data_IF_138486698290
#
_entry.id   IF_138486698290
#
_cell.length_a   1.000
_cell.length_b   1.000
_cell.length_c   1.000
_cell.angle_alpha   90.00
_cell.angle_beta   90.00
_cell.angle_gamma   90.00
#
_symmetry.space_group_name_H-M   'P 1'
#
loop_
_entity.id
_entity.type
_entity.pdbx_description
1 polymer ?
#
# COMPACT_ATOMS: atom_id res chain seq x y z
N UNK A 1 -21.40 83.82 -35.93
CA UNK A 1 -20.88 82.62 -37.15
C UNK A 1 -19.68 83.05 -35.70
N UNK A 2 -19.62 81.66 -35.31
CA UNK A 2 -17.99 80.79 -35.07
C UNK A 2 -18.23 79.64 -34.38
N UNK A 3 -17.56 78.48 -35.26
CA UNK A 3 -17.66 77.22 -35.51
C UNK A 3 -17.14 76.90 -34.13
N UNK A 4 -17.86 75.43 -33.87
CA UNK A 4 -17.46 74.19 -32.43
C UNK A 4 -16.81 73.30 -33.46
N UNK A 5 -15.68 73.27 -33.13
CA UNK A 5 -14.69 71.73 -33.27
C UNK A 5 -14.84 70.90 -32.11
N UNK A 6 -15.30 69.72 -32.67
CA UNK A 6 -15.76 68.25 -32.30
C UNK A 6 -14.37 67.66 -32.33
N UNK A 7 -13.39 67.59 -31.18
CA UNK A 7 -12.54 66.54 -30.98
C UNK A 7 -12.56 65.57 -30.69
N UNK A 8 -12.63 64.37 -32.05
CA UNK A 8 -12.41 63.03 -31.47
C UNK A 8 -11.28 62.46 -30.97
N UNK A 9 -11.74 61.88 -30.01
CA UNK A 9 -10.67 61.24 -29.30
C UNK A 9 -10.39 59.17 -29.83
N UNK A 10 -9.75 58.99 -30.56
CA UNK A 10 -9.14 57.74 -30.80
C UNK A 10 -9.56 57.20 -29.50
N UNK A 11 -10.72 55.56 -29.66
CA UNK A 11 -10.42 54.50 -28.66
C UNK A 11 -9.15 53.75 -29.27
N UNK A 12 -7.71 53.07 -28.69
CA UNK A 12 -6.79 52.39 -28.75
C UNK A 12 -7.56 51.12 -27.96
N UNK A 13 -8.12 50.27 -28.54
CA UNK A 13 -8.23 48.72 -28.64
C UNK A 13 -6.52 48.15 -28.30
N UNK A 14 -6.36 48.16 -26.91
CA UNK A 14 -5.05 47.33 -26.60
C UNK A 14 -5.47 45.85 -26.94
N UNK A 15 -4.95 45.34 -27.82
CA UNK A 15 -5.42 43.54 -28.16
C UNK A 15 -3.99 43.24 -26.99
N UNK A 16 -4.13 42.66 -25.40
CA UNK A 16 -3.01 41.68 -24.87
C UNK A 16 -3.04 40.82 -25.85
N UNK A 17 -2.05 40.49 -25.76
CA UNK A 17 -1.78 38.82 -26.53
C UNK A 17 -1.72 38.43 -24.98
N UNK A 18 -2.37 37.03 -24.51
CA UNK A 18 -2.14 36.82 -23.65
C UNK A 18 -1.09 35.36 -23.62
N UNK A 19 0.17 35.90 -23.47
CA UNK A 19 1.34 34.37 -23.97
C UNK A 19 0.52 33.11 -22.97
N UNK A 20 0.60 31.91 -23.74
CA UNK A 20 0.12 30.81 -23.10
C UNK A 20 1.11 30.61 -21.84
N UNK A 21 0.49 30.38 -20.55
CA UNK A 21 1.30 29.73 -19.78
C UNK A 21 2.15 28.75 -19.55
N UNK A 22 3.74 29.10 -19.82
CA UNK A 22 4.01 27.71 -19.64
C UNK A 22 3.86 26.69 -18.42
N UNK A 23 3.02 25.44 -19.30
CA UNK A 23 3.20 23.86 -18.25
C UNK A 23 4.46 24.15 -17.52
N UNK A 24 4.15 23.89 -16.46
CA UNK A 24 5.36 23.38 -15.44
C UNK A 24 6.07 22.06 -15.64
N UNK A 25 7.60 22.01 -16.32
CA UNK A 25 7.54 20.50 -16.32
C UNK A 25 7.15 19.59 -15.74
N UNK A 26 6.89 18.79 -16.15
CA UNK A 26 6.17 16.97 -15.61
C UNK A 26 7.34 16.75 -15.01
N UNK A 27 6.97 16.79 -13.09
CA UNK A 27 8.07 15.96 -12.75
C UNK A 27 8.77 14.76 -12.99
N UNK A 28 9.81 14.65 -13.54
CA UNK A 28 10.16 13.01 -14.03
C UNK A 28 9.59 11.96 -13.39
N UNK A 29 8.58 11.50 -13.68
CA UNK A 29 7.61 9.84 -13.37
C UNK A 29 9.09 9.24 -13.13
N UNK A 30 8.88 8.76 -11.75
CA UNK A 30 9.50 7.32 -11.09
C UNK A 30 9.57 6.44 -12.24
N UNK A 31 10.23 5.48 -12.46
CA UNK A 31 10.85 4.29 -12.81
C UNK A 31 10.33 2.95 -11.93
N UNK A 32 10.81 3.33 -10.78
CA UNK A 32 10.74 1.68 -9.60
C UNK A 32 10.20 2.85 -8.76
N UNK A 33 9.66 1.75 -7.55
CA UNK A 33 9.04 1.61 -6.43
C UNK A 33 10.40 2.02 -5.66
N UNK A 34 11.47 1.66 -5.64
CA UNK A 34 12.56 2.37 -4.85
C UNK A 34 12.87 3.29 -4.78
N UNK A 35 12.64 4.12 -6.13
CA UNK A 35 12.46 5.45 -5.78
C UNK A 35 11.12 6.13 -4.80
N UNK A 36 10.59 5.98 -4.86
CA UNK A 36 9.89 6.08 -4.26
C UNK A 36 9.22 5.41 -2.42
N UNK A 37 9.55 4.55 -1.92
CA UNK A 37 10.12 3.75 -0.76
C UNK A 37 11.16 3.56 -1.12
N UNK A 38 11.61 3.69 0.41
CA UNK A 38 13.07 2.60 0.96
C UNK A 38 12.78 1.53 0.82
N UNK A 39 13.47 0.64 -0.10
CA UNK A 39 12.97 -1.09 -0.18
C UNK A 39 14.49 -1.89 0.17
N UNK A 40 15.25 -1.31 0.87
CA UNK A 40 16.78 -1.40 0.88
C UNK A 40 16.40 -3.07 2.02
N UNK A 41 15.64 -3.17 2.76
CA UNK A 41 15.18 -3.79 3.84
C UNK A 41 14.01 -4.60 3.40
N UNK A 42 13.52 -5.10 2.30
CA UNK A 42 12.52 -5.99 1.85
C UNK A 42 12.89 -6.61 0.65
N UNK A 43 12.05 -7.65 0.47
CA UNK A 43 11.67 -8.36 -0.61
C UNK A 43 10.64 -8.13 -1.02
N UNK A 44 10.07 -8.55 -2.28
CA UNK A 44 8.74 -8.42 -2.75
C UNK A 44 8.47 -9.68 -3.43
N UNK A 45 7.60 -10.22 -2.83
CA UNK A 45 6.62 -11.32 -3.30
C UNK A 45 5.43 -10.70 -4.11
N UNK A 46 5.32 -11.63 -5.62
CA UNK A 46 4.30 -11.16 -6.35
C UNK A 46 3.42 -12.14 -6.97
N UNK A 47 2.19 -11.88 -7.37
CA UNK A 47 1.04 -12.77 -8.07
C UNK A 47 1.59 -13.44 -9.17
N UNK A 48 2.49 -13.56 -9.58
CA UNK A 48 3.08 -14.24 -10.85
C UNK A 48 4.08 -15.05 -11.00
N UNK A 49 4.43 -16.19 -11.70
CA UNK A 49 5.24 -16.91 -11.23
C UNK A 49 4.71 -18.25 -11.61
N UNK A 50 5.50 -19.20 -11.58
CA UNK A 50 5.50 -20.96 -11.94
C UNK A 50 3.85 -21.16 -10.73
N UNK A 51 3.76 -22.17 -11.55
CA UNK A 51 2.20 -22.84 -10.12
C UNK A 51 3.04 -23.12 -8.83
N UNK A 52 1.98 -23.04 -8.02
CA UNK A 52 2.67 -22.65 -6.59
C UNK A 52 3.99 -21.86 -5.91
N UNK A 53 4.51 -21.06 -6.72
CA UNK A 53 5.56 -20.90 -6.73
C UNK A 53 5.93 -19.44 -7.44
N UNK A 54 5.23 -17.98 -6.51
CA UNK A 54 4.84 -17.00 -7.01
C UNK A 54 6.62 -16.45 -7.08
N UNK A 55 6.83 -15.55 -7.76
CA UNK A 55 8.10 -14.75 -8.16
C UNK A 55 8.29 -13.50 -6.67
N UNK A 56 9.64 -14.08 -5.70
CA UNK A 56 10.09 -13.70 -5.13
C UNK A 56 11.14 -12.29 -6.11
N UNK A 57 11.76 -10.92 -5.50
CA UNK A 57 12.25 -10.43 -6.48
C UNK A 57 12.73 -9.58 -4.73
N UNK A 58 14.07 -10.01 -4.53
CA UNK A 58 15.03 -9.71 -3.76
C UNK A 58 16.10 -8.38 -3.92
N UNK A 59 16.90 -7.90 -3.14
CA UNK A 59 18.19 -7.18 -3.53
C UNK A 59 19.23 -7.88 -4.28
N UNK A 60 20.02 -7.37 -4.90
CA UNK A 60 19.92 -5.77 -5.68
C UNK A 60 19.11 -5.68 -6.63
N UNK A 61 18.64 -6.46 -7.46
CA UNK A 61 17.12 -6.50 -8.33
C UNK A 61 15.79 -5.69 -7.86
N UNK A 62 15.54 -5.87 -6.66
CA UNK A 62 14.12 -5.08 -6.35
C UNK A 62 14.77 -3.66 -6.06
N UNK A 63 15.63 -2.75 -6.43
CA UNK A 63 16.34 -1.38 -6.01
C UNK A 63 15.60 -1.08 -7.78
N UNK A 64 15.85 -2.11 -8.54
CA UNK A 64 15.11 -1.34 -10.07
C UNK A 64 14.23 -2.13 -10.97
N UNK A 65 13.41 -2.74 -9.86
CA UNK A 65 12.37 -3.78 -10.61
C UNK A 65 11.26 -3.22 -10.55
N UNK A 66 10.29 -3.28 -11.63
CA UNK A 66 8.58 -2.67 -11.63
C UNK A 66 8.17 -3.63 -12.31
N UNK A 67 6.56 -4.31 -12.57
CA UNK A 67 6.17 -4.68 -13.27
C UNK A 67 4.79 -4.22 -13.05
N UNK A 68 4.03 -4.27 -13.98
CA UNK A 68 2.58 -3.45 -14.15
C UNK A 68 1.75 -5.09 -14.61
N UNK A 69 0.43 -4.78 -13.98
CA UNK A 69 0.02 -3.77 -13.23
C UNK A 69 0.61 -4.46 -11.51
N UNK A 70 1.39 -5.42 -11.43
CA UNK A 70 0.70 -6.02 -9.44
C UNK A 70 2.24 -5.11 -8.73
N UNK A 71 2.91 -4.14 -9.35
CA UNK A 71 3.84 -3.54 -8.31
C UNK A 71 4.94 -2.62 -9.00
N UNK A 72 4.01 -1.34 -9.07
CA UNK A 72 4.69 0.07 -10.09
C UNK A 72 4.72 1.45 -9.08
N UNK A 73 5.19 1.94 -9.88
CA UNK A 73 5.25 3.52 -9.19
C UNK A 73 3.80 4.46 -9.78
N UNK A 74 2.89 4.83 -8.71
CA UNK A 74 1.92 5.56 -9.16
C UNK A 74 2.55 6.65 -10.31
N UNK A 75 1.13 6.74 -11.13
CA UNK A 75 1.62 8.11 -12.06
C UNK A 75 2.46 9.44 -11.86
N UNK A 76 1.41 9.82 -10.50
CA UNK A 76 2.13 10.86 -9.71
C UNK A 76 3.52 10.25 -9.04
N UNK A 77 3.85 9.71 -8.68
CA UNK A 77 5.60 9.50 -8.09
C UNK A 77 5.25 9.62 -6.74
N UNK A 78 3.78 9.90 -6.17
CA UNK A 78 3.98 9.64 -4.51
C UNK A 78 3.38 8.44 -3.96
N UNK A 79 3.38 7.38 -4.55
CA UNK A 79 2.96 6.41 -3.91
C UNK A 79 3.41 5.08 -4.76
N UNK A 80 3.29 4.00 -4.35
CA UNK A 80 3.62 2.45 -5.39
C UNK A 80 2.26 1.77 -5.45
N UNK A 81 2.00 1.32 -5.93
CA UNK A 81 0.51 0.23 -6.54
C UNK A 81 0.83 -0.99 -5.93
N UNK A 82 0.39 -1.77 -5.32
CA UNK A 82 0.83 -2.97 -5.31
C UNK A 82 -0.69 -4.00 -5.64
N UNK A 83 -0.88 -4.62 -6.67
CA UNK A 83 -1.97 -5.45 -6.85
C UNK A 83 -1.81 -6.93 -7.24
N UNK A 84 -3.08 -7.97 -6.87
CA UNK A 84 -2.79 -8.88 -7.18
C UNK A 84 -4.36 -9.23 -7.03
N UNK A 85 -4.29 -9.98 -8.37
CA UNK A 85 -5.82 -10.51 -8.76
C UNK A 85 -6.33 -12.35 -8.27
N UNK A 86 -7.77 -12.07 -8.12
CA UNK A 86 -8.05 -13.50 -7.62
C UNK A 86 -7.48 -14.88 -8.40
N UNK A 87 -6.82 -14.86 -9.70
CA UNK A 87 -6.35 -15.93 -10.52
C UNK A 87 -5.06 -15.78 -10.02
N UNK A 88 -4.59 -14.77 -9.13
CA UNK A 88 -2.53 -15.05 -9.23
C UNK A 88 -1.87 -15.61 -8.81
N UNK A 89 -1.02 -16.27 -9.04
CA UNK A 89 0.03 -17.38 -8.20
C UNK A 89 0.05 -17.34 -7.14
N UNK A 90 -0.18 -18.54 -6.01
CA UNK A 90 0.21 -18.29 -4.30
C UNK A 90 1.31 -19.37 -4.24
N UNK A 91 1.43 -19.19 -3.08
CA UNK A 91 2.82 -20.18 -2.73
C UNK A 91 2.05 -21.30 -2.19
N UNK A 92 2.77 -22.63 -2.18
CA UNK A 92 2.17 -23.80 -1.73
C UNK A 92 1.64 -23.58 -0.22
N UNK A 93 0.62 -24.05 -0.13
CA UNK A 93 -0.04 -23.50 1.13
C UNK A 93 -0.91 -22.68 1.77
N UNK A 94 -0.72 -21.50 0.93
CA UNK A 94 -1.66 -20.45 1.06
C UNK A 94 -2.78 -20.55 -0.11
N UNK A 95 -4.08 -20.21 0.03
CA UNK A 95 -4.83 -20.59 -1.30
C UNK A 95 -4.94 -18.63 -2.10
N UNK A 96 -4.35 -17.86 -1.44
CA UNK A 96 -4.76 -16.38 -1.91
C UNK A 96 -3.54 -15.83 -2.34
N UNK A 97 -3.81 -14.85 -3.33
CA UNK A 97 -2.78 -14.45 -4.41
C UNK A 97 -2.02 -12.85 -3.49
N UNK A 98 -1.04 -12.61 -3.74
CA UNK A 98 -0.21 -11.50 -3.42
C UNK A 98 0.69 -10.59 -3.77
N UNK A 99 0.73 -9.25 -3.79
CA UNK A 99 1.72 -8.60 -4.28
C UNK A 99 2.19 -7.74 -2.70
N UNK A 100 3.18 -8.08 -2.04
CA UNK A 100 3.52 -8.17 -0.74
C UNK A 100 4.73 -7.70 -0.49
N UNK A 101 5.48 -6.55 0.18
CA UNK A 101 6.57 -6.32 0.81
C UNK A 101 6.67 -7.44 2.16
N UNK A 102 7.75 -8.22 2.33
CA UNK A 102 8.59 -9.07 3.19
C UNK A 102 9.38 -8.62 3.91
N UNK A 103 9.51 -8.02 4.92
CA UNK A 103 10.38 -7.44 5.94
C UNK A 103 11.77 -7.80 5.68
N UNK A 104 12.80 -7.95 5.36
CA UNK A 104 14.21 -8.26 5.75
C UNK A 104 15.02 -7.36 6.50
N UNK A 105 16.75 -7.88 6.70
CA UNK A 105 17.97 -7.43 7.71
C UNK A 105 18.48 -7.50 6.76
N UNK A 106 18.92 -6.66 5.99
CA UNK A 106 19.93 -6.61 5.01
C UNK A 106 19.75 -8.22 4.00
N UNK A 107 20.36 -9.01 3.69
CA UNK A 107 20.21 -9.53 3.37
C UNK A 107 19.42 -10.93 3.88
N UNK A 108 18.89 -10.92 4.77
CA UNK A 108 18.54 -12.17 5.42
C UNK A 108 17.41 -11.39 5.94
N UNK A 109 16.44 -13.02 6.16
CA UNK A 109 14.92 -13.23 6.59
C UNK A 109 15.19 -11.79 7.88
N UNK A 110 14.68 -11.04 7.91
CA UNK A 110 14.21 -10.32 9.60
C UNK A 110 13.51 -11.27 10.25
N UNK A 111 13.24 -11.24 11.66
CA UNK A 111 12.85 -12.60 12.67
C UNK A 111 13.07 -11.89 14.07
N UNK A 112 12.46 -11.25 14.40
CA UNK A 112 12.25 -10.64 16.06
C UNK A 112 11.17 -10.85 17.01
N UNK A 113 11.79 -10.77 18.16
CA UNK A 113 10.77 -11.56 19.34
C UNK A 113 10.08 -10.38 20.02
N UNK A 114 8.83 -10.99 20.04
CA UNK A 114 7.59 -10.02 20.46
C UNK A 114 8.19 -9.14 22.03
N UNK A 115 8.86 -10.12 22.77
CA UNK A 115 9.38 -9.80 24.30
C UNK A 115 10.37 -9.19 24.45
N UNK A 116 11.51 -8.13 23.83
CA UNK A 116 12.60 -7.50 23.43
C UNK A 116 12.65 -6.81 22.88
N UNK A 117 13.13 -5.37 23.02
CA UNK A 117 13.01 -4.25 21.77
C UNK A 117 11.69 -4.14 21.89
N UNK A 118 12.00 -2.66 21.14
CA UNK A 118 11.24 -2.56 20.71
C UNK A 118 10.63 -2.13 18.87
N UNK A 119 9.51 -2.51 18.39
CA UNK A 119 9.20 -3.05 16.81
C UNK A 119 8.37 -1.82 16.62
N UNK A 120 8.64 -1.15 15.30
CA UNK A 120 7.58 -0.65 14.86
C UNK A 120 7.51 -0.46 13.42
N UNK A 121 6.38 -0.81 12.49
CA UNK A 121 5.81 -0.37 11.23
C UNK A 121 4.92 0.52 11.10
N UNK A 122 5.49 1.78 10.00
CA UNK A 122 3.88 2.79 9.96
C UNK A 122 3.90 2.54 7.97
N UNK A 123 3.01 2.53 8.11
CA UNK A 123 2.65 2.68 6.42
C UNK A 123 1.16 3.80 6.04
N UNK A 124 1.47 4.58 5.34
CA UNK A 124 0.64 5.47 4.82
C UNK A 124 0.06 5.14 3.58
N UNK A 125 -1.32 4.62 3.52
CA UNK A 125 -1.69 3.89 2.49
C UNK A 125 -3.55 4.37 2.04
N UNK A 126 -3.70 3.65 0.86
CA UNK A 126 -5.34 3.39 0.81
C UNK A 126 -5.17 2.30 0.16
N UNK A 127 -6.19 1.99 0.33
CA UNK A 127 -6.93 0.42 -0.35
C UNK A 127 -7.68 0.85 -1.42
N UNK A 128 -7.51 0.97 -3.04
CA UNK A 128 -8.06 1.50 -3.66
C UNK A 128 -8.69 0.70 -4.60
N UNK A 129 -8.84 -0.50 -4.58
CA UNK A 129 -9.84 -2.04 -5.01
C UNK A 129 -10.05 -3.10 -4.31
N UNK A 130 -10.68 -3.85 -4.15
CA UNK A 130 -11.33 -4.90 -4.14
C UNK A 130 -11.86 -5.92 -4.49
N UNK A 131 -11.53 -6.94 -3.93
CA UNK A 131 -12.20 -8.34 -5.72
C UNK A 131 -13.82 -8.44 -5.60
N UNK A 132 -14.91 -8.75 -6.67
CA UNK A 132 -15.98 -8.81 -6.70
C UNK A 132 -17.01 -9.40 -5.72
N UNK A 133 -17.06 -10.79 -5.69
CA UNK A 133 -17.91 -10.92 -4.45
C UNK A 133 -17.13 -11.20 -3.33
N UNK A 134 -16.00 -11.52 -2.89
CA UNK A 134 -15.52 -11.66 -1.48
C UNK A 134 -14.35 -9.90 -1.33
N UNK A 135 -15.11 -9.07 -1.54
CA UNK A 135 -13.86 -7.98 -1.14
C UNK A 135 -13.13 -7.70 -0.06
N UNK A 136 -12.42 -8.64 0.08
CA UNK A 136 -11.55 -8.63 1.27
C UNK A 136 -10.14 -8.69 0.94
N UNK A 137 -9.02 -7.41 1.43
CA UNK A 137 -7.99 -7.43 1.36
C UNK A 137 -7.30 -6.85 2.50
N UNK A 138 -6.03 -7.57 2.40
CA UNK A 138 -4.85 -7.13 4.06
C UNK A 138 -4.40 -6.40 3.57
N UNK A 139 -4.14 -5.56 3.71
CA UNK A 139 -3.02 -4.24 3.68
C UNK A 139 -1.68 -4.04 4.11
N UNK A 140 -1.49 -4.96 5.45
CA UNK A 140 -0.63 -4.78 6.39
C UNK A 140 -0.46 -5.49 7.69
N UNK A 141 1.03 -5.86 7.75
CA UNK A 141 0.54 -7.35 8.69
C UNK A 141 1.97 -7.74 9.33
N UNK A 142 1.80 -8.26 10.76
CA UNK A 142 2.64 -8.64 11.93
C UNK A 142 2.30 -10.47 11.16
N UNK A 143 3.83 -11.13 10.75
CA UNK A 143 3.18 -12.58 11.11
C UNK A 143 4.46 -13.11 11.31
N UNK A 144 4.85 -14.75 11.94
CA UNK A 144 5.45 -15.00 12.56
C UNK A 144 6.13 -16.30 11.80
N UNK A 145 6.51 -17.56 12.21
CA UNK A 145 6.62 -18.34 11.25
C UNK A 145 5.67 -19.50 11.11
N UNK A 146 4.40 -19.44 11.54
CA UNK A 146 3.31 -20.33 11.65
C UNK A 146 1.84 -19.52 10.13
N UNK A 147 2.15 -18.54 11.29
CA UNK A 147 1.09 -17.84 10.46
C UNK A 147 0.84 -16.26 10.81
N UNK A 148 0.08 -15.30 10.25
CA UNK A 148 -0.39 -14.37 10.46
C UNK A 148 -0.68 -14.21 11.69
N UNK A 149 -0.12 -12.46 12.92
CA UNK A 149 -0.41 -12.27 14.11
C UNK A 149 -1.60 -11.41 13.95
N UNK A 150 -1.21 -10.55 13.36
CA UNK A 150 -2.32 -9.72 13.39
C UNK A 150 -2.58 -8.65 12.36
N UNK A 151 -3.49 -8.49 11.69
CA UNK A 151 -3.35 -7.60 9.85
C UNK A 151 -4.39 -6.68 9.89
N UNK A 152 -4.20 -5.86 9.07
CA UNK A 152 -5.13 -4.51 9.07
C UNK A 152 -5.69 -5.01 7.72
N UNK A 153 -7.58 -5.40 8.33
CA UNK A 153 -8.01 -5.83 7.17
C UNK A 153 -9.41 -5.25 6.54
N UNK A 154 -9.86 -4.91 5.55
CA UNK A 154 -10.66 -4.46 5.00
C UNK A 154 -11.73 -5.66 4.28
N UNK A 155 -12.89 -5.37 4.87
CA UNK A 155 -13.82 -6.26 4.25
C UNK A 155 -15.38 -5.92 3.93
N UNK A 156 -15.07 -5.68 2.90
CA UNK A 156 -16.47 -4.38 2.16
C UNK A 156 -16.09 -3.47 2.14
N UNK A 157 -16.76 -2.87 3.41
CA UNK A 157 -16.44 -0.67 3.51
C UNK A 157 -15.61 -1.33 5.25
N UNK A 158 -15.88 -2.55 5.82
CA UNK A 158 -15.65 -2.64 7.08
C UNK A 158 -13.66 -2.66 7.27
N UNK A 159 -13.22 -1.73 8.28
CA UNK A 159 -11.73 -1.93 8.28
C UNK A 159 -11.46 -2.41 10.12
N UNK A 160 -10.72 -3.49 9.44
CA UNK A 160 -10.48 -3.93 10.95
C UNK A 160 -8.74 -4.29 10.90
N UNK A 161 -8.54 -4.56 12.46
CA UNK A 161 -7.35 -4.93 13.08
C UNK A 161 -7.84 -6.78 13.74
N UNK A 162 -7.09 -7.91 13.13
CA UNK A 162 -7.17 -9.08 13.41
C UNK A 162 -6.44 -9.74 14.49
N UNK A 163 -6.94 -10.23 15.31
CA UNK A 163 -5.86 -11.78 16.42
C UNK A 163 -6.25 -12.56 15.92
N UNK A 164 -4.91 -13.16 14.97
CA UNK A 164 -4.81 -14.45 14.54
C UNK A 164 -5.91 -14.97 13.40
N UNK A 165 -6.50 -15.67 13.42
CA UNK A 165 -8.13 -16.04 13.37
C UNK A 165 -9.08 -15.31 13.08
N UNK A 166 -8.86 -14.49 14.40
CA UNK A 166 -10.18 -13.75 15.25
C UNK A 166 -10.16 -12.66 13.89
N UNK A 167 -10.73 -12.66 12.46
CA UNK A 167 -11.00 -11.34 11.12
C UNK A 167 -11.43 -10.55 11.37
N UNK A 168 -12.72 -10.33 12.71
CA UNK A 168 -13.18 -9.50 13.17
C UNK A 168 -13.09 -8.88 13.86
N UNK A 169 -12.09 -9.09 15.70
CA UNK A 169 -11.24 -9.01 16.89
C UNK A 169 -11.57 -7.53 16.76
N UNK A 170 -11.42 -6.38 16.58
CA UNK A 170 -11.93 -4.84 16.60
C UNK A 170 -12.00 -3.71 15.01
N UNK A 171 -13.27 -4.02 15.33
CA UNK A 171 -13.66 -3.13 13.93
C UNK A 171 -13.15 -1.16 14.25
N UNK A 172 -11.96 -0.97 13.34
CA UNK A 172 -12.03 0.53 13.16
C UNK A 172 -12.84 1.28 12.48
N UNK A 173 -13.50 1.04 11.42
CA UNK A 173 -14.37 1.60 11.06
C UNK A 173 -15.11 0.83 10.01
N UNK A 174 -16.88 1.15 9.90
CA UNK A 174 -17.40 0.52 9.17
C UNK A 174 -18.09 1.43 7.99
N UNK A 175 -17.52 2.30 7.64
CA UNK A 175 -17.46 3.57 6.17
C UNK A 175 -16.24 3.91 5.32
N UNK A 176 -15.27 3.16 5.66
CA UNK A 176 -13.82 2.69 5.06
C UNK A 176 -14.73 3.29 3.27
N UNK A 177 -14.03 4.16 2.26
CA UNK A 177 -14.11 4.62 1.14
C UNK A 177 -12.86 4.27 0.50
N UNK A 178 -13.45 3.60 -0.41
CA UNK A 178 -11.85 3.33 -1.60
C UNK A 178 -11.21 4.22 -1.94
N UNK A 179 -9.67 4.11 -2.16
CA UNK A 179 -8.86 5.31 -2.43
C UNK A 179 -8.68 6.45 -1.00
N UNK A 180 -9.27 6.11 0.03
CA UNK A 180 -9.17 7.11 1.47
C UNK A 180 -8.16 6.79 1.70
N UNK A 181 -7.24 7.50 1.84
CA UNK A 181 -6.08 7.30 2.66
C UNK A 181 -5.84 7.45 3.93
N UNK A 182 -4.71 6.25 4.66
CA UNK A 182 -4.75 6.16 6.41
C UNK A 182 -3.12 5.86 6.54
N UNK A 183 -2.70 6.52 7.93
CA UNK A 183 -1.95 5.81 9.00
C UNK A 183 -1.97 4.57 9.47
N UNK A 184 -1.53 3.61 8.83
CA UNK A 184 -1.45 2.09 9.77
C UNK A 184 -0.42 1.88 10.47
N UNK A 185 -0.50 1.73 12.33
CA UNK A 185 1.08 1.47 12.29
C UNK A 185 1.02 0.08 13.39
N UNK A 186 1.92 -0.42 13.67
CA UNK A 186 2.10 -1.54 14.62
C UNK A 186 3.33 -1.11 15.38
N UNK A 187 3.37 -1.14 16.59
CA UNK A 187 4.41 -0.92 17.79
C UNK A 187 4.20 -2.72 18.49
N UNK A 188 5.11 -3.28 18.89
CA UNK A 188 5.29 -4.55 19.81
C UNK A 188 6.71 -4.15 20.19
N UNK A 189 6.21 -4.62 21.48
CA UNK A 189 7.31 -3.94 22.80
C UNK A 189 6.56 -5.14 24.13
N UNK A 190 7.55 -5.59 25.15
CA UNK A 190 6.84 -6.11 26.18
C UNK A 190 5.84 -7.33 26.46
N UNK A 191 5.82 -7.94 25.09
CA UNK A 191 5.43 -8.39 24.63
C UNK A 191 3.71 -8.43 24.54
N UNK A 192 3.37 -7.21 23.87
CA UNK A 192 2.12 -6.67 23.52
C UNK A 192 2.52 -5.98 22.06
N UNK A 193 0.86 -5.92 21.00
CA UNK A 193 1.07 -5.68 19.98
C UNK A 193 -0.08 -4.45 19.82
N UNK A 194 0.58 -3.19 20.15
CA UNK A 194 -0.12 -2.03 19.88
C UNK A 194 -0.41 -1.67 18.14
N UNK A 195 -2.30 -1.70 17.74
CA UNK A 195 -2.26 -1.47 16.48
C UNK A 195 -3.38 0.00 16.51
N UNK A 196 -2.47 1.31 15.87
CA UNK A 196 -2.73 2.54 15.46
C UNK A 196 -3.29 3.00 14.25
N UNK A 197 -4.37 3.48 13.82
CA UNK A 197 -4.97 4.37 12.99
C UNK A 197 -4.79 5.63 13.04
N UNK A 198 -4.75 6.45 11.90
CA UNK A 198 -4.48 7.99 12.08
C UNK A 198 -3.76 8.27 13.18
N UNK A 199 -3.17 7.86 13.61
CA UNK A 199 -2.51 8.36 14.75
C UNK A 199 -3.29 7.82 16.33
N UNK A 200 -4.26 7.32 16.20
CA UNK A 200 -4.89 7.07 17.32
C UNK A 200 -4.75 5.59 17.95
N UNK A 201 -4.52 4.85 19.03
CA UNK A 201 -4.56 3.58 19.64
C UNK A 201 -5.95 3.01 18.93
N UNK A 202 -5.94 1.69 18.48
CA UNK A 202 -7.49 0.85 18.07
C UNK A 202 -7.70 -0.06 19.30
N UNK A 203 -6.54 -0.81 19.29
CA UNK A 203 -6.28 -2.09 19.68
C UNK A 203 -4.80 -2.55 20.65
N UNK A 204 -4.98 -3.14 21.60
CA UNK A 204 -3.73 -3.92 22.03
C UNK A 204 -4.16 -5.37 22.76
N UNK A 205 -3.40 -6.15 21.73
CA UNK A 205 -3.21 -8.11 21.49
C UNK A 205 -1.95 -7.75 22.99
N UNK A 206 -2.03 -9.11 23.02
CA UNK A 206 -0.77 -10.03 23.74
C UNK A 206 -0.20 -10.79 22.93
N UNK A 207 1.37 -10.55 22.83
CA UNK A 207 2.33 -11.38 21.69
C UNK A 207 3.13 -12.04 22.48
N UNK A 208 3.80 -13.34 21.81
CA UNK A 208 4.54 -14.22 22.51
C UNK A 208 5.25 -14.98 21.50
N UNK A 209 5.59 -14.68 20.39
CA UNK A 209 6.37 -14.60 18.87
C UNK A 209 7.58 -14.53 19.46
N UNK A 210 8.28 -14.95 18.81
CA UNK A 210 10.40 -14.61 19.07
C UNK A 210 10.87 -14.82 17.06
N UNK A 211 10.24 -15.15 16.14
CA UNK A 211 10.38 -14.66 14.75
C UNK A 211 9.22 -14.05 14.14
N UNK A 212 8.87 -12.78 14.41
CA UNK A 212 7.84 -11.86 13.68
C UNK A 212 8.57 -10.82 12.93
N UNK A 213 8.20 -10.78 11.92
CA UNK A 213 8.87 -9.97 10.76
C UNK A 213 7.35 -9.30 10.19
N UNK A 214 7.87 -7.62 9.85
CA UNK A 214 6.23 -7.16 9.25
C UNK A 214 5.91 -6.98 7.45
N UNK A 215 5.32 -7.00 7.38
CA UNK A 215 4.44 -7.21 5.74
C UNK A 215 4.42 -5.86 5.42
N UNK A 216 3.68 -5.43 4.22
CA UNK A 216 3.11 -4.54 3.73
C UNK A 216 2.33 -4.23 2.16
N UNK A 217 1.54 -4.08 1.46
CA UNK A 217 1.14 -3.99 0.11
C UNK A 217 -0.53 -4.96 -0.01
N UNK A 218 -0.47 -5.58 -1.05
CA UNK A 218 -1.94 -6.16 -1.28
C UNK A 218 -2.09 -7.61 -1.22
N UNK A 219 -2.79 -8.09 0.14
CA UNK A 219 -2.80 -9.38 0.36
C UNK A 219 -4.34 -9.67 -0.21
N UNK A 220 -4.83 -9.75 -1.53
CA UNK A 220 -6.24 -10.36 -1.70
C UNK A 220 -6.70 -11.55 -1.18
N UNK A 221 -7.27 -11.59 -0.51
CA UNK A 221 -8.15 -12.27 0.43
C UNK A 221 -9.43 -13.31 -0.32
N UNK A 222 -9.58 -13.33 -1.70
CA UNK A 222 -10.27 -14.30 -2.57
C UNK A 222 -9.12 -14.67 -3.66
N UNK A 223 -9.88 -15.78 -4.26
CA UNK A 223 -9.70 -16.45 -5.23
C UNK A 223 -10.44 -17.00 -6.71
N UNK A 224 -10.27 -17.39 -7.39
CA UNK A 224 -11.02 -17.99 -8.51
C UNK A 224 -12.61 -18.88 -7.88
N UNK A 225 -12.60 -19.58 -6.96
CA UNK A 225 -13.45 -20.46 -6.14
C UNK A 225 -14.31 -19.32 -5.17
N UNK A 226 -13.62 -18.08 -4.65
CA UNK A 226 -14.48 -17.44 -4.05
C UNK A 226 -14.99 -15.71 -4.34
N UNK A 227 -14.16 -15.70 -5.76
CA UNK A 227 -14.59 -14.45 -6.73
C UNK A 227 -14.66 -14.59 -8.21
N UNK A 228 -15.36 -14.14 -8.90
CA UNK A 228 -16.02 -14.31 -10.28
C UNK A 228 -16.11 -13.00 -10.90
N UNK A 229 -15.48 -12.62 -12.52
CA UNK A 229 -14.82 -13.32 -12.55
C UNK A 229 -13.48 -13.64 -12.61
N UNK A 230 -12.54 -14.82 -13.09
CA UNK A 230 -11.76 -15.37 -12.89
C UNK A 230 -10.68 -15.00 -13.90
N UNK A 231 -10.35 -13.61 -13.44
CA UNK A 231 -9.16 -13.10 -14.57
C UNK A 231 -8.65 -11.98 -13.39
N UNK A 232 -7.42 -11.48 -14.50
CA UNK A 232 -6.65 -10.26 -14.26
C UNK A 232 -7.39 -8.97 -13.48
N UNK A 233 -8.81 -8.66 -14.28
CA UNK A 233 -9.44 -7.41 -13.83
C UNK A 233 -10.64 -7.46 -12.68
N UNK A 234 -10.30 -9.17 -11.80
CA UNK A 234 -10.90 -8.52 -10.45
C UNK A 234 -9.58 -8.84 -9.42
N UNK A 235 -9.28 -8.08 -8.70
CA UNK A 235 -8.44 -7.92 -6.92
C UNK A 235 -8.45 -6.94 -6.47
N UNK A 236 -7.53 -7.17 -5.54
CA UNK A 236 -7.17 -5.91 -4.60
C UNK A 236 -6.18 -5.52 -4.80
N UNK A 237 -5.95 -4.13 -4.69
CA UNK A 237 -5.00 -3.24 -4.55
C UNK A 237 -5.29 -2.10 -3.62
N UNK A 238 -4.00 -2.17 -3.19
CA UNK A 238 -3.35 -0.61 -2.18
C UNK A 238 -1.99 -0.12 -2.95
N UNK A 239 -2.30 1.19 -2.52
CA UNK A 239 -1.38 2.12 -2.96
C UNK A 239 -0.30 2.58 -1.33
N UNK A 240 0.47 2.37 -1.38
CA UNK A 240 1.17 2.95 0.04
C UNK A 240 2.28 4.26 -0.45
N UNK A 241 2.14 5.00 -0.11
CA UNK A 241 2.98 6.19 -0.54
C UNK A 241 4.03 6.58 0.85
N UNK A 242 3.69 5.82 2.32
CA UNK A 242 5.35 5.25 2.93
C UNK A 242 5.13 4.58 3.64
N UNK A 243 6.42 4.06 4.07
CA UNK A 243 6.64 2.90 4.31
C UNK A 243 7.78 3.28 5.37
N UNK A 244 7.45 3.19 6.81
CA UNK A 244 9.29 3.05 7.52
C UNK A 244 9.11 1.52 8.49
N UNK A 245 9.78 1.07 8.95
CA UNK A 245 10.20 0.52 9.80
C UNK A 245 11.26 0.45 10.67
N UNK A 246 11.38 0.29 12.36
CA UNK A 246 12.33 0.30 13.34
C UNK A 246 12.66 -0.25 14.26
N UNK A 247 13.54 -0.38 14.29
CA UNK A 247 14.13 -1.29 15.67
C UNK A 247 14.70 -0.77 16.57
N UNK A 248 14.09 -0.87 17.72
CA UNK A 248 15.33 -0.36 19.00
C UNK A 248 15.53 -1.27 20.32
N UNK A 249 16.46 -1.51 20.53
CA UNK A 249 16.73 -2.59 22.54
C UNK A 249 16.23 -1.85 23.19
#
# INVERSE_FOLDING_TARGET
>A
MKRWATTLVPLVLATGLSAPAAAAPASAACQYPAEVLDLANWYIGLPIGDDEKPLNVEQPELATYAVDPWFTPTEACDGVQFRAAVNGVTTSGSNYPRSELREMDGSEKAAWPAKSGTHTMTIDQAITAVPADKPHVVAGQIHDSEDDVSVFRLEGRKLYVTDGDTSDHHLITDDYELGTRFEAKFVVSDGEIKAYYNGELQTTLPASFSGGYFKAGAYTQANCDKSAPCDDGNYGEVEVYGLTVTHED
#
